data_IF_258650390647
#
_entry.id   IF_258650390647
#
_cell.length_a   1.000
_cell.length_b   1.000
_cell.length_c   1.000
_cell.angle_alpha   90.00
_cell.angle_beta   90.00
_cell.angle_gamma   90.00
#
_symmetry.space_group_name_H-M   'P 1'
#
loop_
_entity.id
_entity.type
_entity.pdbx_description
1 polymer ?
#
# COMPACT_ATOMS: atom_id res chain seq x y z
N UNK A 1 -36.86 15.50 62.01
CA UNK A 1 -35.50 16.34 60.61
C UNK A 1 -34.45 15.77 60.81
N UNK A 2 -34.40 14.79 59.92
CA UNK A 2 -32.69 14.04 59.35
C UNK A 2 -32.84 13.74 57.99
N UNK A 3 -32.59 14.84 56.95
CA UNK A 3 -32.27 13.89 55.58
C UNK A 3 -30.99 13.80 55.75
N UNK A 4 -30.82 12.39 55.37
CA UNK A 4 -29.64 11.47 54.82
C UNK A 4 -29.66 11.57 53.43
N UNK A 5 -28.33 12.48 53.12
CA UNK A 5 -28.16 12.87 51.66
C UNK A 5 -27.22 11.33 51.24
N UNK A 6 -27.59 10.17 50.45
CA UNK A 6 -26.94 9.56 49.68
C UNK A 6 -26.76 10.02 48.72
N UNK A 7 -25.22 10.67 48.60
CA UNK A 7 -24.17 10.72 47.16
C UNK A 7 -24.19 9.03 46.42
N UNK A 8 -24.65 8.73 45.63
CA UNK A 8 -24.40 8.37 44.27
C UNK A 8 -23.56 8.22 43.55
N UNK A 9 -22.65 7.87 44.27
CA UNK A 9 -20.69 7.54 43.38
C UNK A 9 -21.42 6.75 41.95
N UNK A 10 -22.06 7.59 41.00
CA UNK A 10 -21.88 7.02 39.69
C UNK A 10 -20.49 6.61 39.14
N UNK A 11 -19.80 4.99 39.44
CA UNK A 11 -18.32 4.79 38.64
C UNK A 11 -19.14 4.63 37.17
N UNK A 12 -18.46 5.95 36.42
CA UNK A 12 -18.37 5.54 34.88
C UNK A 12 -17.39 5.12 34.94
N UNK A 13 -17.43 3.55 34.62
CA UNK A 13 -16.82 2.87 33.71
C UNK A 13 -16.23 2.97 32.57
N UNK A 14 -15.46 4.11 32.43
CA UNK A 14 -14.80 4.01 30.85
C UNK A 14 -14.33 2.91 30.41
N UNK A 15 -15.13 2.12 29.60
CA UNK A 15 -14.09 1.35 28.87
C UNK A 15 -13.25 2.39 28.05
N UNK A 16 -11.99 1.67 28.24
CA UNK A 16 -10.87 1.94 27.95
C UNK A 16 -10.36 0.95 26.87
N UNK A 17 -10.83 1.62 25.57
CA UNK A 17 -10.92 0.71 24.24
C UNK A 17 -9.70 0.58 24.21
N UNK A 18 -9.55 -0.88 24.28
CA UNK A 18 -7.78 -1.77 24.27
C UNK A 18 -7.47 -2.03 23.06
N UNK A 19 -7.05 -1.03 22.63
CA UNK A 19 -5.96 -1.47 20.93
C UNK A 19 -5.67 -2.82 20.93
N UNK A 20 -5.73 -3.23 20.54
CA UNK A 20 -4.93 -4.38 20.10
C UNK A 20 -4.49 -5.02 19.04
N UNK A 21 -2.65 -4.89 19.27
CA UNK A 21 -1.85 -4.90 18.32
C UNK A 21 -1.53 -5.92 18.18
N UNK A 22 -1.49 -6.59 16.13
CA UNK A 22 -0.34 -7.93 15.94
C UNK A 22 0.52 -7.66 15.15
N UNK A 23 1.78 -8.02 15.41
CA UNK A 23 2.78 -7.82 14.65
C UNK A 23 2.63 -8.79 13.52
N UNK A 24 2.92 -7.78 12.04
CA UNK A 24 2.93 -8.68 10.75
C UNK A 24 4.03 -9.00 10.57
N UNK A 25 5.17 -8.00 10.66
CA UNK A 25 6.70 -8.12 10.05
C UNK A 25 7.45 -7.44 11.13
N UNK A 26 8.98 -8.03 11.41
CA UNK A 26 9.95 -6.87 12.11
C UNK A 26 10.80 -7.74 11.91
N UNK A 27 11.90 -6.29 11.57
CA UNK A 27 13.69 -6.56 10.91
C UNK A 27 14.34 -5.67 11.73
N UNK A 28 15.01 -5.39 11.99
CA UNK A 28 16.30 -4.63 12.94
C UNK A 28 15.33 -2.96 12.59
N UNK A 29 15.16 -2.22 11.69
CA UNK A 29 14.93 -1.31 11.31
C UNK A 29 13.56 -0.41 11.67
N UNK A 30 12.49 -1.97 11.03
CA UNK A 30 11.05 -1.75 11.03
C UNK A 30 10.71 -2.76 11.34
N UNK A 31 9.12 -2.37 11.99
CA UNK A 31 7.77 -3.23 12.63
C UNK A 31 7.29 -2.65 11.52
N UNK A 32 6.23 -3.77 11.17
CA UNK A 32 4.73 -3.73 10.37
C UNK A 32 4.03 -4.20 11.49
N UNK A 33 2.94 -3.67 11.47
CA UNK A 33 1.71 -3.69 12.77
C UNK A 33 0.53 -3.89 12.13
N UNK A 34 -0.29 -4.17 12.60
CA UNK A 34 -2.01 -4.28 12.42
C UNK A 34 -2.94 -3.73 13.81
N UNK A 35 -2.92 -2.54 13.63
CA UNK A 35 -3.47 -1.71 15.09
C UNK A 35 -5.37 -2.55 14.92
N UNK A 36 -5.93 -2.95 15.80
CA UNK A 36 -7.45 -3.20 15.16
C UNK A 36 -7.70 -2.75 16.82
N UNK A 37 -8.92 -1.49 16.32
CA UNK A 37 -9.78 -0.72 17.73
C UNK A 37 -11.10 -1.31 16.75
N UNK A 38 -11.88 -1.19 18.21
CA UNK A 38 -13.23 -1.87 18.10
C UNK A 38 -13.47 -2.68 16.33
N UNK A 39 -14.49 -2.17 14.96
CA UNK A 39 -14.53 -2.98 13.59
C UNK A 39 -13.73 -2.37 12.77
N UNK A 40 -12.35 -1.72 13.59
CA UNK A 40 -11.62 -0.92 12.26
C UNK A 40 -10.33 -2.05 12.28
N UNK A 41 -9.33 -2.55 11.47
CA UNK A 41 -8.21 -2.50 11.18
C UNK A 41 -7.10 -1.58 10.50
N UNK A 42 -6.14 -1.22 10.75
CA UNK A 42 -4.97 -0.37 10.13
C UNK A 42 -3.91 -0.91 10.68
N UNK A 43 -3.03 -0.69 9.13
CA UNK A 43 -1.77 -0.61 8.70
C UNK A 43 -0.88 0.50 9.31
N UNK A 44 0.25 -0.13 10.14
CA UNK A 44 1.23 0.80 10.89
C UNK A 44 2.36 0.77 10.85
N UNK A 45 3.16 1.02 10.06
CA UNK A 45 4.90 0.91 10.26
C UNK A 45 5.23 1.74 11.24
N UNK A 46 6.07 1.18 12.52
CA UNK A 46 7.11 1.96 12.87
C UNK A 46 8.50 2.36 12.45
N UNK A 47 9.49 2.66 12.78
CA UNK A 47 10.77 2.81 12.62
C UNK A 47 11.38 2.95 14.01
N UNK A 48 12.42 1.71 14.45
CA UNK A 48 12.17 1.76 15.22
C UNK A 48 13.88 2.41 15.90
N UNK A 49 14.63 3.00 15.04
CA UNK A 49 15.53 3.69 14.83
C UNK A 49 15.59 5.49 14.63
N UNK A 50 14.37 5.59 14.02
CA UNK A 50 13.99 7.46 14.76
C UNK A 50 12.50 7.34 15.84
N UNK A 51 12.51 6.24 16.11
CA UNK A 51 10.98 5.56 16.72
C UNK A 51 10.18 6.58 16.56
N UNK A 52 9.64 6.60 15.15
CA UNK A 52 8.32 7.43 14.70
C UNK A 52 7.48 6.17 14.19
N UNK A 53 6.10 6.54 14.11
CA UNK A 53 5.13 6.33 12.63
C UNK A 53 5.51 6.59 11.29
N UNK A 54 5.33 5.87 10.42
CA UNK A 54 5.53 5.87 9.01
C UNK A 54 4.28 5.81 8.44
N UNK A 55 3.74 6.93 7.91
CA UNK A 55 1.94 7.06 7.36
C UNK A 55 2.49 6.37 6.21
N UNK A 56 0.98 4.38 5.90
CA UNK A 56 1.21 4.17 4.63
C UNK A 56 0.55 4.95 3.49
N UNK A 57 0.90 5.28 2.73
CA UNK A 57 0.23 6.34 1.92
C UNK A 57 0.37 5.53 0.27
N UNK A 58 -0.67 5.65 0.09
CA UNK A 58 -1.62 4.23 -1.63
C UNK A 58 -1.62 6.14 -2.01
N UNK A 59 -0.69 6.42 -2.71
CA UNK A 59 -0.68 7.09 -3.86
C UNK A 59 -1.34 6.46 -5.26
N UNK A 60 -1.49 5.43 -5.54
CA UNK A 60 -2.40 4.70 -6.20
C UNK A 60 -3.72 4.42 -6.56
N UNK A 61 -4.55 4.85 -5.24
CA UNK A 61 -5.99 4.38 -5.23
C UNK A 61 -6.15 3.04 -5.21
N UNK A 62 -5.74 2.46 -4.84
CA UNK A 62 -5.12 1.01 -4.89
C UNK A 62 -5.86 0.07 -3.63
N UNK A 63 -6.11 0.69 -2.94
CA UNK A 63 -6.11 0.58 -1.39
C UNK A 63 -7.64 1.06 -1.16
N UNK A 64 -8.58 1.82 -1.84
CA UNK A 64 -9.40 2.73 -1.86
C UNK A 64 -10.90 1.82 -1.62
N UNK A 65 -10.79 0.47 -2.28
CA UNK A 65 -11.67 -0.64 -2.28
C UNK A 65 -11.38 -1.44 -1.19
N UNK A 66 -10.20 -1.37 -0.10
CA UNK A 66 -9.75 -2.37 0.61
C UNK A 66 -9.73 -2.05 1.76
N UNK A 67 -8.46 -0.72 2.07
CA UNK A 67 -8.09 0.15 3.34
C UNK A 67 -8.69 0.68 3.57
N UNK A 68 -9.30 1.23 4.70
CA UNK A 68 -9.65 2.44 5.17
C UNK A 68 -8.20 2.80 5.74
N UNK A 69 -7.40 3.34 4.75
CA UNK A 69 -6.27 4.72 5.40
C UNK A 69 -6.87 5.78 5.75
N UNK A 70 -8.09 6.14 6.02
CA UNK A 70 -8.54 7.48 6.32
C UNK A 70 -8.61 6.91 7.97
N UNK A 71 -8.08 8.66 8.48
CA UNK A 71 -8.09 8.21 10.11
C UNK A 71 -9.59 8.22 10.67
N UNK A 72 -10.45 8.07 10.13
CA UNK A 72 -11.70 7.98 10.73
C UNK A 72 -12.29 6.28 10.04
N UNK A 73 -12.52 5.90 11.02
CA UNK A 73 -13.10 4.25 10.98
C UNK A 73 -14.82 4.50 10.53
N UNK A 74 -15.26 5.38 9.45
CA UNK A 74 -16.61 5.61 9.43
C UNK A 74 -16.96 5.29 8.19
N UNK A 75 -16.88 4.23 7.35
CA UNK A 75 -17.57 3.28 6.23
C UNK A 75 -17.90 1.63 6.65
N UNK A 76 -18.97 1.46 6.09
CA UNK A 76 -19.70 0.35 6.45
C UNK A 76 -19.63 -0.83 5.72
N UNK A 77 -18.03 -0.78 4.90
CA UNK A 77 -17.58 -1.91 4.24
C UNK A 77 -16.35 -2.53 4.68
N UNK A 78 -16.75 -3.92 5.42
CA UNK A 78 -15.78 -4.93 6.23
C UNK A 78 -15.46 -5.44 5.09
N UNK A 79 -13.88 -5.26 5.56
CA UNK A 79 -13.29 -6.25 4.42
C UNK A 79 -11.86 -7.04 5.45
N UNK A 80 -12.45 -8.11 5.28
CA UNK A 80 -11.65 -8.86 6.09
C UNK A 80 -10.35 -9.53 5.36
N UNK A 81 -9.35 -9.51 6.20
CA UNK A 81 -7.75 -9.84 5.34
C UNK A 81 -7.63 -11.23 5.79
N UNK A 82 -7.31 -12.25 4.79
CA UNK A 82 -6.23 -13.63 5.29
C UNK A 82 -5.00 -12.79 4.25
N UNK A 83 -4.25 -13.12 5.25
CA UNK A 83 -2.79 -12.63 5.21
C UNK A 83 -2.31 -13.21 5.21
N UNK A 84 -0.42 -13.97 4.11
CA UNK A 84 0.27 -13.76 3.69
C UNK A 84 1.40 -13.62 3.61
N UNK A 85 1.82 -12.67 4.37
CA UNK A 85 3.69 -11.76 4.41
C UNK A 85 4.69 -13.04 4.00
N UNK A 86 5.17 -12.79 2.50
CA UNK A 86 5.95 -13.78 2.44
C UNK A 86 7.28 -12.44 2.54
N UNK A 87 8.07 -13.27 2.94
CA UNK A 87 9.57 -12.67 3.44
C UNK A 87 10.67 -12.33 2.28
N UNK A 88 10.21 -12.43 1.04
CA UNK A 88 11.29 -11.96 -0.02
C UNK A 88 10.80 -10.51 -0.23
N UNK A 89 11.85 -9.36 0.44
CA UNK A 89 12.27 -8.78 -0.18
C UNK A 89 13.26 -7.25 0.73
N UNK A 90 14.34 -7.80 1.09
CA UNK A 90 15.31 -7.43 2.15
C UNK A 90 14.64 -6.35 2.93
N UNK A 91 15.99 -5.53 3.60
CA UNK A 91 15.37 -5.08 4.97
C UNK A 91 14.40 -3.58 4.83
N UNK A 92 14.13 -3.37 3.13
CA UNK A 92 13.78 -1.81 3.19
C UNK A 92 12.46 -2.02 2.55
N UNK A 93 11.84 -3.20 1.63
CA UNK A 93 10.79 -3.21 0.88
C UNK A 93 10.25 -4.60 2.05
N UNK A 94 8.79 -4.28 1.43
CA UNK A 94 7.66 -5.90 1.84
C UNK A 94 6.97 -5.90 0.83
N UNK A 95 6.84 -7.25 0.71
CA UNK A 95 5.82 -7.52 -0.42
C UNK A 95 4.61 -8.03 0.42
N UNK A 96 3.45 -7.69 0.16
CA UNK A 96 2.05 -7.96 0.96
C UNK A 96 0.84 -8.80 -0.20
N UNK A 97 1.34 -9.68 0.49
CA UNK A 97 -0.03 -10.74 -0.09
C UNK A 97 -1.02 -10.40 0.77
N UNK A 98 -2.81 -9.99 -0.04
CA UNK A 98 -4.08 -9.53 0.38
C UNK A 98 -4.96 -9.67 -0.23
N UNK A 99 -5.97 -10.49 0.41
CA UNK A 99 -7.35 -10.85 -0.48
C UNK A 99 -8.60 -9.42 0.08
N UNK A 100 -9.15 -8.81 -1.25
CA UNK A 100 -10.61 -8.10 -1.25
C UNK A 100 -11.15 -8.81 -1.20
N UNK A 101 -12.37 -8.70 -0.03
CA UNK A 101 -13.63 -9.19 0.27
C UNK A 101 -14.51 -8.54 -0.30
N UNK A 102 -15.60 -8.58 -1.10
CA UNK A 102 -16.71 -7.72 -1.42
C UNK A 102 -17.83 -8.70 -1.51
N UNK A 103 -19.01 -7.90 -1.18
CA UNK A 103 -20.14 -8.92 -1.35
C UNK A 103 -20.69 -8.03 -2.84
N UNK A 104 -21.40 -8.58 -3.65
CA UNK A 104 -22.03 -8.31 -5.02
C UNK A 104 -23.62 -8.58 -4.55
N UNK A 105 -24.05 -7.48 -4.57
CA UNK A 105 -25.81 -7.27 -4.28
C UNK A 105 -26.12 -7.45 -5.30
N UNK A 106 -26.70 -8.61 -6.07
CA UNK A 106 -27.33 -8.84 -7.25
C UNK A 106 -29.17 -8.69 -6.69
N UNK A 107 -30.24 -7.67 -7.31
CA UNK A 107 -31.73 -7.57 -7.16
C UNK A 107 -32.25 -9.33 -7.35
N UNK A 108 -32.55 -9.38 -6.21
CA UNK A 108 -33.55 -10.59 -5.42
C UNK A 108 -33.02 -11.99 -5.20
N UNK A 109 -31.29 -12.02 -5.28
CA UNK A 109 -30.73 -12.92 -4.81
C UNK A 109 -30.05 -12.74 -3.24
N UNK A 110 -29.52 -13.22 -2.54
CA UNK A 110 -28.80 -13.12 -1.87
C UNK A 110 -27.20 -12.79 -1.73
N UNK A 111 -26.94 -11.98 -1.58
CA UNK A 111 -25.29 -11.28 -1.55
C UNK A 111 -24.63 -12.47 -1.36
N UNK A 112 -23.71 -12.26 -2.55
CA UNK A 112 -22.50 -13.21 -3.63
C UNK A 112 -21.21 -12.72 -2.16
N UNK A 113 -21.12 -13.16 -1.76
CA UNK A 113 -18.98 -13.18 -1.54
C UNK A 113 -18.15 -13.24 -2.80
N UNK A 114 -17.29 -11.70 -3.33
CA UNK A 114 -16.70 -11.99 -4.07
C UNK A 114 -14.99 -12.21 -3.33
N UNK A 115 -14.19 -12.86 -3.81
CA UNK A 115 -12.90 -12.65 -3.09
C UNK A 115 -11.91 -12.33 -4.29
N UNK A 116 -11.12 -11.11 -4.34
CA UNK A 116 -10.07 -11.15 -5.36
C UNK A 116 -8.68 -11.05 -4.51
N UNK A 117 -7.73 -11.59 -5.57
CA UNK A 117 -6.53 -12.24 -4.74
C UNK A 117 -5.60 -10.92 -5.50
N UNK A 118 -5.12 -9.97 -4.11
CA UNK A 118 -4.27 -9.57 -4.92
C UNK A 118 -2.43 -9.52 -4.07
N UNK A 119 -1.45 -8.39 -4.56
CA UNK A 119 -0.45 -8.26 -4.32
C UNK A 119 0.47 -7.05 -4.27
N UNK A 120 1.06 -6.27 -3.88
CA UNK A 120 1.85 -5.00 -3.42
C UNK A 120 3.13 -4.77 -2.93
N UNK A 121 4.10 -4.43 -3.19
CA UNK A 121 5.42 -3.75 -2.71
C UNK A 121 5.30 -2.59 -2.19
N UNK A 122 5.70 -2.72 -0.61
CA UNK A 122 5.88 -1.84 0.23
C UNK A 122 6.93 -1.20 0.42
N UNK A 123 7.07 0.06 0.43
CA UNK A 123 8.60 0.56 0.55
C UNK A 123 8.39 1.28 2.35
N UNK A 124 9.35 0.40 2.93
CA UNK A 124 9.16 0.45 4.60
C UNK A 124 9.37 1.96 4.90
N UNK A 125 10.49 2.27 4.15
CA UNK A 125 11.14 4.03 4.74
C UNK A 125 10.38 5.18 4.60
N UNK A 126 9.15 5.13 3.47
CA UNK A 126 8.36 6.17 3.22
C UNK A 126 6.96 5.64 3.15
N UNK A 127 6.57 4.42 3.46
CA UNK A 127 5.30 3.75 3.30
C UNK A 127 4.92 3.87 2.31
N UNK A 128 5.38 3.89 1.05
CA UNK A 128 4.68 4.07 -0.14
C UNK A 128 4.26 2.59 -0.62
N UNK A 129 3.03 2.91 -0.90
CA UNK A 129 2.39 1.64 -1.66
C UNK A 129 2.94 1.53 -3.29
N UNK A 130 3.83 0.46 -4.20
CA UNK A 130 4.71 0.59 -5.21
C UNK A 130 3.69 -0.27 -6.49
N UNK A 131 2.99 -0.84 -5.93
CA UNK A 131 2.75 -2.09 -6.91
C UNK A 131 1.32 -2.84 -6.54
N UNK A 132 0.19 -3.38 -7.63
CA UNK A 132 -0.87 -3.56 -7.23
C UNK A 132 -0.87 -4.98 -8.26
N UNK A 133 -0.84 -6.17 -8.54
CA UNK A 133 -0.82 -7.33 -8.82
C UNK A 133 -1.80 -7.98 -8.76
N UNK A 134 -2.94 -8.64 -9.51
CA UNK A 134 -3.49 -8.94 -9.01
C UNK A 134 -3.09 -10.83 -9.21
N UNK A 135 -2.92 -11.69 -8.19
CA UNK A 135 -2.29 -12.63 -7.99
C UNK A 135 -3.22 -13.49 -8.42
N UNK A 136 -3.49 -14.16 -9.54
CA UNK A 136 -4.69 -14.92 -10.17
C UNK A 136 -5.05 -17.08 -8.63
N UNK A 137 -3.84 -16.89 -8.15
CA UNK A 137 -3.89 -17.61 -7.38
C UNK A 137 -3.17 -17.66 -5.47
N UNK A 138 -3.38 -15.93 -5.30
CA UNK A 138 -3.39 -15.43 -3.88
C UNK A 138 -1.76 -15.24 -3.73
N UNK A 139 -1.09 -15.52 -4.53
CA UNK A 139 0.68 -15.44 -4.35
C UNK A 139 1.40 -14.66 -5.45
N UNK A 140 1.97 -13.71 -4.77
CA UNK A 140 2.91 -12.62 -6.29
C UNK A 140 3.52 -13.73 -7.10
N UNK A 141 3.72 -13.82 -7.93
CA UNK A 141 4.65 -14.61 -8.83
C UNK A 141 5.89 -13.49 -8.68
N UNK A 142 6.82 -14.05 -7.48
CA UNK A 142 8.17 -13.40 -7.09
C UNK A 142 8.89 -12.83 -8.54
N UNK A 143 8.90 -13.38 -9.53
CA UNK A 143 9.37 -13.55 -10.42
C UNK A 143 9.07 -12.28 -11.08
N UNK A 144 8.07 -11.66 -11.14
CA UNK A 144 7.38 -10.80 -11.90
C UNK A 144 7.88 -9.31 -11.15
N UNK A 145 8.31 -9.21 -9.90
CA UNK A 145 8.48 -7.60 -9.37
C UNK A 145 10.07 -7.86 -8.84
N UNK A 146 10.08 -6.93 -10.02
CA UNK A 146 11.42 -6.34 -9.97
C UNK A 146 11.53 -5.18 -8.97
N UNK A 147 12.54 -5.09 -7.82
CA UNK A 147 13.14 -4.60 -6.89
C UNK A 147 13.54 -2.81 -7.78
N UNK A 148 12.97 -2.05 -7.25
CA UNK A 148 13.45 -0.74 -7.94
C UNK A 148 14.76 -0.36 -7.87
N UNK A 149 15.22 -0.85 -8.58
CA UNK A 149 16.84 -0.71 -8.91
C UNK A 149 17.34 0.86 -9.59
N UNK A 150 18.13 1.93 -8.87
CA UNK A 150 18.24 3.07 -9.22
C UNK A 150 18.45 2.74 -10.75
N UNK A 151 18.04 3.10 -11.82
CA UNK A 151 18.44 3.17 -13.51
C UNK A 151 18.55 4.39 -13.88
N UNK A 152 19.26 4.89 -14.90
CA UNK A 152 19.57 6.03 -15.62
C UNK A 152 18.96 6.22 -16.43
N UNK A 153 18.83 6.85 -17.14
CA UNK A 153 17.74 7.64 -18.33
C UNK A 153 19.10 7.67 -19.12
N UNK A 154 19.13 6.79 -20.44
CA UNK A 154 19.83 6.39 -21.47
C UNK A 154 19.54 7.61 -22.79
N UNK A 155 18.93 7.70 -22.92
CA UNK A 155 18.25 8.91 -23.97
C UNK A 155 18.68 9.91 -23.62
N UNK A 156 18.80 10.92 -25.07
CA UNK A 156 18.58 12.62 -24.69
C UNK A 156 17.42 12.96 -23.97
N UNK A 157 15.97 12.53 -24.42
CA UNK A 157 15.24 12.99 -23.88
C UNK A 157 13.83 11.59 -23.77
N UNK A 158 13.49 11.84 -22.58
CA UNK A 158 12.44 10.78 -22.05
C UNK A 158 11.07 11.28 -22.04
N UNK A 159 9.86 11.21 -23.27
CA UNK A 159 8.65 11.79 -22.34
C UNK A 159 8.40 10.47 -21.03
N UNK A 160 7.34 11.33 -20.47
CA UNK A 160 6.66 10.49 -19.44
C UNK A 160 5.13 10.42 -19.73
N UNK A 161 4.59 9.46 -19.33
CA UNK A 161 3.45 9.68 -19.77
C UNK A 161 2.37 9.24 -18.79
N UNK A 162 1.30 9.88 -18.47
CA UNK A 162 0.66 9.78 -17.47
C UNK A 162 -0.10 8.29 -17.48
N UNK A 163 -0.03 7.38 -18.32
CA UNK A 163 -0.42 6.02 -18.63
C UNK A 163 -0.19 5.69 -19.86
N UNK A 164 0.26 4.12 -20.06
CA UNK A 164 1.11 3.62 -21.09
C UNK A 164 -0.01 4.17 -22.48
N UNK A 165 0.78 4.57 -23.47
CA UNK A 165 0.32 5.47 -25.00
C UNK A 165 -0.68 6.88 -24.40
N UNK A 166 -0.68 7.47 -23.36
CA UNK A 166 -1.03 8.97 -22.68
C UNK A 166 0.05 9.51 -22.50
N UNK A 167 0.34 10.27 -23.46
CA UNK A 167 1.70 11.43 -23.36
C UNK A 167 1.31 12.60 -22.79
N UNK A 168 1.95 12.84 -21.94
CA UNK A 168 1.95 14.10 -20.92
C UNK A 168 3.15 15.01 -21.52
N UNK A 169 3.07 16.69 -21.02
CA UNK A 169 4.09 17.69 -21.63
C UNK A 169 5.74 17.03 -20.60
N UNK A 170 5.46 16.59 -20.07
CA UNK A 170 7.11 16.40 -18.68
C UNK A 170 7.51 15.08 -19.27
N UNK A 171 9.24 15.79 -19.36
CA UNK A 171 9.75 14.93 -19.91
C UNK A 171 11.10 14.29 -18.92
N UNK A 172 12.07 13.47 -18.88
CA UNK A 172 13.53 13.70 -18.43
C UNK A 172 14.29 13.52 -19.27
N UNK A 173 15.71 13.65 -18.77
CA UNK A 173 17.00 14.24 -19.68
C UNK A 173 17.96 12.95 -19.48
N UNK A 174 18.96 12.44 -20.17
CA UNK A 174 19.98 11.56 -19.95
C UNK A 174 20.45 11.71 -18.52
N UNK A 175 20.65 10.83 -18.35
CA UNK A 175 21.93 11.50 -16.50
C UNK A 175 20.69 10.87 -15.85
N UNK A 176 19.21 11.77 -15.69
CA UNK A 176 18.74 11.41 -14.88
C UNK A 176 18.36 10.16 -14.04
N UNK A 177 18.34 10.06 -13.04
CA UNK A 177 18.41 9.06 -11.84
C UNK A 177 17.07 8.61 -11.39
N UNK A 178 16.34 7.35 -11.88
CA UNK A 178 15.17 6.71 -11.54
C UNK A 178 15.16 5.42 -10.44
N UNK A 179 13.60 5.23 -10.16
CA UNK A 179 13.53 3.91 -9.60
C UNK A 179 12.27 3.47 -10.59
N UNK A 180 12.69 2.00 -10.94
CA UNK A 180 11.69 1.52 -12.04
C UNK A 180 10.51 0.78 -10.47
N UNK A 181 9.59 0.86 -10.60
CA UNK A 181 8.38 0.23 -9.99
C UNK A 181 8.09 -0.76 -10.25
N UNK A 182 7.66 -0.70 -11.78
CA UNK A 182 6.54 -1.62 -12.35
C UNK A 182 6.59 -1.99 -13.41
N UNK A 183 7.08 -3.17 -14.09
CA UNK A 183 7.18 -3.54 -15.75
C UNK A 183 5.61 -3.58 -16.18
N UNK A 184 5.36 -3.30 -17.06
CA UNK A 184 4.10 -3.81 -17.70
C UNK A 184 4.29 -3.86 -19.30
N UNK A 185 3.89 -4.87 -19.94
CA UNK A 185 3.73 -5.57 -21.29
C UNK A 185 2.35 -4.93 -21.90
N UNK A 186 2.46 -4.60 -22.80
CA UNK A 186 1.29 -4.67 -23.79
C UNK A 186 1.85 -5.59 -24.98
N UNK A 187 0.81 -5.83 -26.31
CA UNK A 187 1.08 -6.29 -26.99
C UNK A 187 2.46 -5.69 -27.95
N UNK A 188 2.57 -4.61 -28.19
CA UNK A 188 3.94 -4.03 -28.63
C UNK A 188 4.95 -3.15 -28.07
N UNK A 189 4.55 -2.64 -27.07
CA UNK A 189 6.03 -2.05 -25.63
C UNK A 189 5.79 -2.23 -24.13
N UNK A 190 6.86 -2.23 -23.87
CA UNK A 190 6.78 -2.27 -22.45
C UNK A 190 7.33 -0.80 -21.79
N UNK A 191 6.69 -0.93 -21.12
CA UNK A 191 6.71 0.18 -20.07
C UNK A 191 7.34 0.17 -18.75
N UNK A 192 7.89 1.58 -18.39
CA UNK A 192 7.98 0.95 -16.57
C UNK A 192 7.28 2.49 -16.15
N UNK A 193 6.81 1.91 -15.08
CA UNK A 193 5.84 3.25 -14.16
C UNK A 193 7.44 3.28 -13.28
N UNK A 194 7.66 4.88 -13.18
CA UNK A 194 9.15 5.29 -12.74
C UNK A 194 8.90 6.24 -11.39
N UNK A 195 9.74 5.96 -10.57
CA UNK A 195 9.70 7.66 -9.40
C UNK A 195 11.29 8.42 -10.18
N UNK A 196 10.81 9.63 -10.00
CA UNK A 196 12.38 10.71 -9.77
C UNK A 196 12.00 11.37 -8.63
N UNK A 197 13.33 11.42 -8.02
CA UNK A 197 13.53 11.83 -6.97
C UNK A 197 14.12 13.73 -7.20
N UNK A 198 13.89 14.42 -8.83
CA UNK A 198 14.72 15.63 -8.56
C UNK A 198 14.16 16.76 -8.09
N UNK A 199 13.68 17.96 -8.54
CA UNK A 199 13.02 19.45 -7.85
C UNK A 199 11.46 18.78 -7.61
N UNK A 200 11.00 18.09 -7.90
CA UNK A 200 9.56 17.60 -7.70
C UNK A 200 9.63 16.03 -8.12
N UNK A 201 8.84 15.61 -7.07
CA UNK A 201 8.59 13.85 -7.02
C UNK A 201 7.73 13.54 -8.43
N UNK A 202 8.12 12.59 -9.28
CA UNK A 202 7.11 12.26 -10.50
C UNK A 202 7.53 11.07 -9.98
N UNK A 203 5.66 10.59 -10.31
CA UNK A 203 5.40 9.09 -10.37
C UNK A 203 4.82 8.90 -11.67
N UNK A 204 5.64 8.87 -12.84
CA UNK A 204 4.95 8.49 -14.23
C UNK A 204 5.45 7.37 -14.82
N UNK A 205 4.95 7.06 -16.44
CA UNK A 205 5.19 5.78 -17.07
C UNK A 205 6.25 6.48 -18.39
N UNK A 206 7.50 5.62 -18.51
CA UNK A 206 7.97 5.76 -19.60
C UNK A 206 8.26 4.08 -20.83
N UNK A 207 8.61 4.45 -22.05
CA UNK A 207 8.91 2.88 -22.53
C UNK A 207 10.26 2.48 -21.71
N UNK A 208 9.89 1.10 -21.94
CA UNK A 208 11.03 0.80 -21.24
C UNK A 208 12.32 0.74 -21.93
N UNK A 209 13.10 0.73 -23.29
CA UNK A 209 13.92 1.27 -24.23
C UNK A 209 14.43 2.48 -23.91
N UNK A 210 13.95 2.86 -22.82
CA UNK A 210 14.40 4.69 -21.79
C UNK A 210 15.76 4.22 -20.86
N UNK A 211 15.94 3.34 -20.63
CA UNK A 211 16.62 2.64 -19.36
C UNK A 211 17.13 1.74 -20.17
N UNK A 212 18.99 1.90 -19.26
CA UNK A 212 19.74 0.50 -19.67
C UNK A 212 19.85 -0.34 -18.15
N UNK A 213 18.63 -1.37 -18.12
CA UNK A 213 18.71 -1.65 -16.84
C UNK A 213 20.04 -3.06 -17.21
N UNK A 214 20.82 -2.92 -16.17
CA UNK A 214 21.72 -4.04 -16.25
C UNK A 214 21.13 -5.41 -15.19
#
# INVERSE_FOLDING_TARGET
MKRLMVFFLLFLSTAIASDNKKILFENKIYRLSLISSNNCERLNIFNKKYKKNIPILDRLSFLDYGFSLSVNCNSSGFISWDKSFDNNYNDNFLVLNYDLIGYVDIPGEKPKRHVEYYCSVLDLATGDILTKENSNDGFCKMDTLSLPGEVIINKNKVLLYNQPNKISNKYLIKGDKIKVFYRYVNDKDEWHFINYKGKKEINMWIKADSVDIK
#
